data_IF_093690016240
#
_entry.id   IF_093690016240
#
_cell.length_a   1.000
_cell.length_b   1.000
_cell.length_c   1.000
_cell.angle_alpha   90.00
_cell.angle_beta   90.00
_cell.angle_gamma   90.00
#
_symmetry.space_group_name_H-M   'P 1'
#
loop_
_entity.id
_entity.type
_entity.pdbx_description
1 polymer ?
#
# COMPACT_ATOMS: atom_id res chain seq x y z
N UNK A 1 6.76 -10.98 20.96
CA UNK A 1 6.64 -9.64 20.64
C UNK A 1 7.86 -9.76 19.24
N UNK A 2 8.07 -9.85 18.54
CA UNK A 2 9.06 -9.61 17.72
C UNK A 2 8.66 -8.44 16.35
N UNK A 3 9.76 -7.40 16.72
CA UNK A 3 9.86 -6.39 15.86
C UNK A 3 10.72 -6.65 14.38
N UNK A 4 10.60 -6.07 13.33
CA UNK A 4 10.94 -6.55 11.78
C UNK A 4 11.29 -5.57 11.83
N UNK A 5 12.89 -5.73 11.41
CA UNK A 5 13.97 -4.71 11.19
C UNK A 5 13.74 -4.57 9.15
N UNK A 6 13.36 -3.34 8.77
CA UNK A 6 13.57 -2.99 7.06
C UNK A 6 14.75 -1.80 7.01
N UNK A 7 15.28 -2.55 5.98
CA UNK A 7 16.47 -1.52 5.42
C UNK A 7 16.26 -1.56 3.95
N UNK A 8 16.91 -1.27 3.48
CA UNK A 8 17.32 -0.43 1.59
C UNK A 8 18.02 -2.02 1.46
N UNK A 9 16.78 -2.28 0.42
CA UNK A 9 17.11 -3.69 0.00
C UNK A 9 16.35 -4.66 0.66
N UNK A 10 15.90 -4.60 1.79
CA UNK A 10 14.89 -5.72 2.42
C UNK A 10 14.20 -6.66 1.66
N UNK A 11 14.25 -6.71 -0.07
CA UNK A 11 13.43 -7.52 -0.67
C UNK A 11 13.90 -9.03 -0.59
N UNK A 12 12.29 -9.77 0.05
CA UNK A 12 12.41 -11.06 0.06
C UNK A 12 12.65 -11.81 -0.96
N UNK A 13 13.20 -12.41 -1.94
CA UNK A 13 13.39 -13.04 -3.26
C UNK A 13 11.90 -14.51 -3.21
N UNK A 14 11.56 -14.23 -4.27
CA UNK A 14 10.65 -15.11 -4.47
C UNK A 14 9.93 -16.82 -4.32
N UNK A 15 10.98 -17.08 -3.62
CA UNK A 15 11.30 -18.24 -3.02
C UNK A 15 11.28 -18.96 -1.74
N UNK A 16 10.87 -18.45 -0.77
CA UNK A 16 10.60 -18.55 0.63
C UNK A 16 9.47 -18.10 1.12
N UNK A 17 8.34 -18.69 0.20
CA UNK A 17 7.86 -19.81 1.16
C UNK A 17 7.94 -20.62 2.63
N UNK A 18 6.98 -20.46 3.41
CA UNK A 18 6.78 -20.64 4.72
C UNK A 18 6.89 -20.40 5.95
N UNK A 19 6.92 -18.72 6.21
CA UNK A 19 7.19 -18.02 7.62
C UNK A 19 5.78 -16.97 7.11
N UNK A 20 4.76 -17.38 7.52
CA UNK A 20 3.82 -16.62 8.24
C UNK A 20 4.61 -16.01 9.38
N UNK A 21 4.40 -14.42 9.03
CA UNK A 21 5.54 -13.11 10.08
C UNK A 21 3.74 -13.04 10.79
N UNK A 22 3.62 -14.03 11.55
CA UNK A 22 2.12 -14.27 12.68
C UNK A 22 2.61 -13.80 13.62
N UNK A 23 3.88 -13.49 14.03
CA UNK A 23 4.64 -13.17 15.46
C UNK A 23 5.29 -10.86 14.81
N UNK A 24 4.92 -10.75 14.13
CA UNK A 24 5.40 -9.65 13.61
C UNK A 24 4.40 -8.63 14.54
N UNK A 25 4.44 -7.90 14.99
CA UNK A 25 3.59 -7.09 16.04
C UNK A 25 4.11 -5.39 15.73
N UNK A 26 5.30 -5.08 15.30
CA UNK A 26 5.79 -3.86 14.86
C UNK A 26 7.06 -3.62 13.77
N UNK A 27 7.00 -3.12 12.89
CA UNK A 27 8.33 -2.89 12.00
C UNK A 27 9.05 -1.46 12.56
N UNK A 28 10.19 -1.43 12.05
CA UNK A 28 11.35 -0.50 12.58
C UNK A 28 12.16 -0.38 11.14
N UNK A 29 12.14 0.78 10.78
CA UNK A 29 12.39 1.31 9.87
C UNK A 29 13.60 1.67 10.06
N UNK A 30 15.49 1.68 9.54
CA UNK A 30 16.77 2.58 9.29
C UNK A 30 16.56 3.96 9.17
N UNK A 31 16.99 4.63 9.44
CA UNK A 31 16.84 6.04 9.07
C UNK A 31 17.82 5.78 7.43
N UNK A 32 16.89 6.76 7.01
CA UNK A 32 16.65 7.14 5.22
C UNK A 32 17.13 5.85 4.85
N UNK A 33 16.28 4.73 5.10
CA UNK A 33 15.95 4.34 3.71
C UNK A 33 14.34 5.22 2.80
N UNK A 34 14.97 4.85 0.94
CA UNK A 34 14.40 5.69 0.20
C UNK A 34 13.13 4.77 -0.18
N UNK A 35 13.41 3.36 0.25
CA UNK A 35 12.21 2.50 -0.47
C UNK A 35 11.80 1.25 0.80
N UNK A 36 10.96 0.98 0.53
CA UNK A 36 10.51 -0.22 1.43
C UNK A 36 10.25 -1.84 0.55
N UNK A 37 10.87 -2.50 0.70
CA UNK A 37 11.55 -3.39 0.66
C UNK A 37 10.05 -4.70 -0.06
N UNK A 38 10.40 -5.05 -1.43
CA UNK A 38 9.76 -6.12 -1.96
C UNK A 38 9.28 -7.39 -0.74
N UNK A 39 7.88 -7.50 -0.84
CA UNK A 39 7.41 -8.52 0.28
C UNK A 39 7.90 -8.29 1.91
N UNK A 40 8.63 -6.89 1.99
CA UNK A 40 9.03 -6.68 3.63
C UNK A 40 8.35 -7.15 4.56
N UNK A 41 6.96 -7.04 4.95
CA UNK A 41 5.83 -7.64 5.67
C UNK A 41 4.94 -8.44 5.25
N UNK A 42 5.10 -9.19 4.31
CA UNK A 42 4.44 -10.03 3.30
C UNK A 42 3.82 -11.15 4.74
N UNK A 43 2.48 -11.17 4.83
CA UNK A 43 1.66 -12.05 5.81
C UNK A 43 2.38 -11.60 6.99
N UNK A 44 2.44 -10.74 7.32
CA UNK A 44 2.71 -10.10 8.84
C UNK A 44 0.82 -10.10 9.28
N UNK A 45 0.41 -10.95 9.69
CA UNK A 45 -1.19 -11.18 9.73
C UNK A 45 -1.91 -10.66 11.12
N UNK A 46 -0.94 -10.30 11.81
CA UNK A 46 -0.86 -9.67 13.68
C UNK A 46 -0.44 -8.46 13.45
N UNK A 47 0.25 -7.45 12.45
CA UNK A 47 0.69 -6.42 12.70
C UNK A 47 -0.13 -5.37 12.44
N UNK A 48 -0.68 -4.31 13.28
CA UNK A 48 -1.92 -3.40 13.21
C UNK A 48 -1.71 -2.33 12.36
N UNK A 49 -0.44 -1.45 12.88
CA UNK A 49 0.36 -0.37 12.39
C UNK A 49 1.19 -0.31 12.16
N UNK A 50 1.30 0.75 10.59
CA UNK A 50 2.95 0.73 10.06
C UNK A 50 2.66 2.53 9.95
N UNK A 51 4.40 2.95 10.35
CA UNK A 51 4.45 4.03 10.00
C UNK A 51 5.66 4.17 9.45
N UNK A 52 5.64 4.37 8.36
CA UNK A 52 6.70 4.59 7.40
C UNK A 52 7.47 6.29 7.32
N UNK A 53 9.00 6.27 7.63
CA UNK A 53 8.93 7.16 7.73
C UNK A 53 9.42 7.72 6.20
N UNK A 54 10.05 9.27 6.75
CA UNK A 54 10.00 10.28 5.58
C UNK A 54 11.25 10.21 4.99
N UNK A 55 11.43 10.34 3.95
CA UNK A 55 12.33 10.12 3.08
C UNK A 55 12.13 8.77 1.98
N UNK A 56 11.00 7.89 2.50
CA UNK A 56 10.51 6.90 1.56
C UNK A 56 9.79 7.66 0.65
N UNK A 57 10.47 7.06 -0.75
CA UNK A 57 9.84 7.20 -1.90
C UNK A 57 8.66 6.49 -2.59
N UNK A 58 8.79 4.91 -2.19
CA UNK A 58 8.34 3.94 -2.94
C UNK A 58 8.27 2.87 -1.61
N UNK A 59 7.20 2.48 -2.08
CA UNK A 59 6.34 0.79 -1.29
C UNK A 59 6.87 -0.46 -2.29
N UNK A 60 7.34 -1.30 -1.88
CA UNK A 60 7.98 -2.65 -2.98
C UNK A 60 6.50 -2.87 -3.56
N UNK A 61 6.32 -3.98 -4.07
CA UNK A 61 5.65 -5.00 -4.62
C UNK A 61 5.47 -5.95 -3.35
N UNK A 62 4.12 -6.35 -3.38
CA UNK A 62 3.37 -7.12 -2.28
C UNK A 62 4.51 -6.47 -0.43
N UNK A 63 4.45 -5.52 -0.55
CA UNK A 63 5.19 -5.10 0.97
C UNK A 63 4.44 -5.60 1.89
N UNK A 64 3.21 -5.41 1.73
CA UNK A 64 2.43 -5.26 3.13
C UNK A 64 1.13 -6.13 2.84
N UNK A 65 1.34 -7.15 1.41
CA UNK A 65 0.07 -7.83 1.37
C UNK A 65 -0.33 -9.45 2.63
N UNK A 66 -1.13 -9.04 2.72
CA UNK A 66 -2.16 -9.95 3.46
C UNK A 66 -1.96 -10.26 5.13
N UNK A 67 -1.26 -8.38 5.37
CA UNK A 67 -1.16 -8.26 6.19
C UNK A 67 -2.63 -7.69 7.18
N UNK A 68 -3.62 -8.83 7.66
CA UNK A 68 -5.00 -9.28 7.64
C UNK A 68 -5.62 -8.37 8.79
N UNK A 69 -4.14 -8.10 9.71
CA UNK A 69 -5.06 -6.76 11.28
C UNK A 69 -4.33 -5.58 10.84
N UNK A 70 -4.01 -5.26 10.05
CA UNK A 70 -3.22 -3.42 9.33
C UNK A 70 -5.03 -2.82 9.15
N UNK A 71 -4.84 -1.74 10.54
CA UNK A 71 -5.64 -1.21 9.97
C UNK A 71 -5.28 0.50 9.82
N UNK A 72 -3.83 0.82 10.36
CA UNK A 72 -3.67 1.99 10.10
C UNK A 72 -1.91 1.86 9.14
N UNK A 73 -1.89 3.04 8.58
CA UNK A 73 -0.51 2.91 7.91
C UNK A 73 -0.19 4.49 7.69
N UNK A 74 0.86 5.17 8.35
CA UNK A 74 1.01 6.21 7.97
C UNK A 74 2.19 6.53 7.03
N UNK A 75 1.80 7.20 5.91
CA UNK A 75 2.49 7.55 4.66
C UNK A 75 4.01 9.05 4.56
N UNK A 76 4.93 9.09 4.12
CA UNK A 76 5.66 10.04 4.14
C UNK A 76 5.04 11.08 2.88
N UNK A 77 5.59 12.33 3.54
CA UNK A 77 5.71 13.29 2.65
C UNK A 77 6.33 13.03 1.19
N UNK A 78 7.11 12.54 1.09
CA UNK A 78 7.93 11.96 0.02
C UNK A 78 7.30 10.88 -0.92
N UNK A 79 6.40 10.10 -0.28
CA UNK A 79 6.02 8.99 -1.41
C UNK A 79 5.79 9.39 -3.08
N UNK A 80 6.37 8.40 -3.69
CA UNK A 80 5.90 8.85 -5.14
C UNK A 80 4.87 7.49 -5.94
N UNK A 81 5.48 6.40 -5.40
CA UNK A 81 5.01 5.07 -6.09
C UNK A 81 4.37 4.07 -5.00
N UNK A 82 3.26 3.43 -5.09
CA UNK A 82 2.78 2.43 -4.50
C UNK A 82 2.85 0.99 -5.50
N UNK A 83 3.80 -0.21 -5.59
CA UNK A 83 3.59 -1.06 -6.55
C UNK A 83 2.77 -2.24 -6.34
N UNK A 84 2.62 -3.07 -7.39
CA UNK A 84 1.88 -4.10 -7.43
C UNK A 84 1.44 -4.84 -6.00
N UNK A 85 0.41 -4.80 -5.92
CA UNK A 85 -0.13 -5.65 -4.85
C UNK A 85 0.47 -5.32 -3.41
N UNK A 86 0.86 -4.41 -3.12
CA UNK A 86 1.72 -3.49 -2.09
C UNK A 86 1.30 -3.73 -0.65
N UNK A 87 -0.44 -3.92 -0.92
CA UNK A 87 -1.45 -3.49 0.05
C UNK A 87 -2.16 -4.86 0.10
N UNK A 88 -2.01 -5.50 -1.09
CA UNK A 88 -3.46 -6.62 -1.66
C UNK A 88 -4.05 -7.56 -0.06
N UNK A 89 -5.14 -7.57 0.09
CA UNK A 89 -5.63 -8.17 0.83
C UNK A 89 -5.60 -7.79 2.86
N UNK A 90 -5.00 -6.89 2.77
CA UNK A 90 -5.34 -6.16 4.01
C UNK A 90 -6.46 -5.51 4.15
N UNK A 91 -7.30 -6.90 4.78
CA UNK A 91 -8.73 -6.61 5.10
C UNK A 91 -8.93 -5.63 5.84
N UNK A 92 -8.60 -5.32 6.94
CA UNK A 92 -8.92 -4.33 7.93
C UNK A 92 -8.49 -2.91 7.86
N UNK A 93 -7.40 -2.87 6.85
CA UNK A 93 -7.49 -1.49 6.20
C UNK A 93 -8.17 -0.59 6.23
N UNK A 94 -8.72 0.48 6.64
CA UNK A 94 -10.02 1.10 6.63
C UNK A 94 -9.99 3.04 6.36
N UNK A 95 -8.64 3.44 6.91
CA UNK A 95 -8.46 4.71 6.64
C UNK A 95 -6.64 4.77 5.94
N UNK A 96 -7.14 5.72 4.74
CA UNK A 96 -5.68 5.44 3.79
C UNK A 96 -5.90 7.19 3.40
N UNK A 97 -5.29 7.66 4.18
CA UNK A 97 -4.32 9.29 4.01
C UNK A 97 -3.49 9.50 3.26
N UNK A 98 -3.50 10.12 1.76
CA UNK A 98 -2.58 9.72 0.53
C UNK A 98 -2.34 11.34 0.43
N UNK A 99 -3.52 12.06 0.56
CA UNK A 99 -3.35 13.76 0.08
C UNK A 99 -2.49 14.67 0.39
N UNK A 100 -1.78 14.38 1.59
CA UNK A 100 -0.15 14.97 1.78
C UNK A 100 0.84 14.69 0.96
N UNK A 101 0.74 13.22 0.35
CA UNK A 101 1.91 12.71 -0.26
C UNK A 101 2.17 13.21 -1.40
N UNK A 102 3.30 13.05 -2.39
CA UNK A 102 3.74 13.25 -3.85
C UNK A 102 3.65 12.08 -4.68
N UNK A 103 2.60 11.36 -3.87
CA UNK A 103 2.25 10.05 -4.90
C UNK A 103 2.23 10.28 -6.11
N UNK A 104 2.62 9.65 -7.31
CA UNK A 104 2.05 9.54 -9.07
C UNK A 104 1.91 8.36 -9.08
N UNK A 105 1.71 7.42 -8.83
CA UNK A 105 1.90 5.81 -9.09
C UNK A 105 1.29 5.17 -8.12
N UNK A 106 0.11 4.52 -8.36
CA UNK A 106 -0.35 3.54 -7.96
C UNK A 106 -0.94 2.47 -8.81
N UNK A 107 0.26 1.06 -8.70
CA UNK A 107 0.07 -0.05 -9.31
C UNK A 107 -1.39 -0.75 -9.46
N UNK A 108 -0.75 -2.30 -10.54
CA UNK A 108 -1.85 -2.73 -10.28
C UNK A 108 -2.09 -3.59 -8.85
N UNK A 109 -3.70 -3.86 -7.89
CA UNK A 109 -4.10 -4.61 -7.77
C UNK A 109 -3.38 -3.89 -5.72
N UNK A 110 -2.75 -2.45 -5.59
CA UNK A 110 -1.99 -2.12 -5.04
C UNK A 110 -2.81 -2.09 -3.31
N UNK A 111 -4.26 -1.76 -3.70
CA UNK A 111 -5.12 -2.03 -2.23
C UNK A 111 -6.19 -3.15 -2.34
N UNK A 112 -6.14 -3.83 -3.46
CA UNK A 112 -7.41 -4.96 -4.05
C UNK A 112 -7.70 -5.77 -2.65
N UNK A 113 -9.01 -6.18 -2.41
CA UNK A 113 -9.25 -6.86 -0.91
C UNK A 113 -8.88 -6.52 -0.36
N UNK A 114 -8.97 -4.68 0.14
CA UNK A 114 -8.61 -4.05 1.18
C UNK A 114 -10.24 -3.83 1.51
N UNK A 115 -11.06 -4.72 1.87
CA UNK A 115 -12.32 -4.78 2.12
C UNK A 115 -13.38 -3.58 3.35
N UNK A 116 -12.34 -3.23 4.17
CA UNK A 116 -12.96 -2.27 5.00
C UNK A 116 -12.50 -0.76 4.71
N UNK A 117 -11.67 -0.49 3.47
CA UNK A 117 -11.42 0.57 2.61
C UNK A 117 -12.38 1.07 2.32
N UNK A 118 -13.40 1.81 2.63
CA UNK A 118 -14.35 2.95 2.29
C UNK A 118 -14.33 3.85 1.64
N UNK A 119 -13.32 4.51 1.44
CA UNK A 119 -12.48 5.79 1.57
C UNK A 119 -11.36 5.86 1.61
N UNK A 120 -10.18 6.54 0.71
CA UNK A 120 -9.53 7.22 0.49
C UNK A 120 -9.11 8.69 0.14
N UNK A 121 -8.54 9.60 0.38
CA UNK A 121 -7.87 10.65 -0.26
C UNK A 121 -6.59 10.62 -0.90
N UNK A 122 -6.81 11.31 -2.06
CA UNK A 122 -5.63 10.70 -3.07
C UNK A 122 -5.19 12.09 -3.63
N UNK A 123 -3.35 12.07 -3.44
CA UNK A 123 -2.95 13.70 -4.21
C UNK A 123 -3.27 14.47 -5.11
N UNK A 124 -3.24 15.61 -5.34
CA UNK A 124 -3.14 15.91 -6.45
C UNK A 124 -2.20 16.01 -7.63
N UNK A 125 -1.17 15.24 -7.69
CA UNK A 125 -0.05 14.55 -8.05
C UNK A 125 -0.10 13.31 -8.76
N UNK A 126 -1.18 12.71 -8.26
CA UNK A 126 -1.66 11.14 -8.85
C UNK A 126 -1.67 11.36 -10.57
N UNK A 127 -0.80 10.28 -11.11
CA UNK A 127 -0.91 10.64 -12.87
C UNK A 127 -1.54 9.30 -13.12
N UNK A 128 -1.24 7.87 -12.67
CA UNK A 128 -1.31 6.69 -13.47
C UNK A 128 -2.05 5.89 -12.06
N UNK A 129 -3.04 4.75 -12.27
CA UNK A 129 -3.79 3.71 -11.63
C UNK A 129 -3.99 2.46 -12.49
N UNK A 130 -3.19 1.44 -11.77
CA UNK A 130 -3.42 0.62 -12.08
C UNK A 130 -4.72 0.03 -12.28
N UNK A 131 -4.64 -1.55 -13.10
CA UNK A 131 -5.87 -2.30 -12.92
C UNK A 131 -6.22 -2.63 -11.92
N UNK A 132 -7.73 -2.52 -11.18
CA UNK A 132 -8.20 -3.01 -10.19
C UNK A 132 -7.04 -2.46 -9.15
N UNK A 133 -6.48 -1.02 -8.80
CA UNK A 133 -5.95 -0.82 -8.06
C UNK A 133 -6.40 -0.89 -6.34
N UNK A 134 -7.87 -0.80 -6.35
CA UNK A 134 -8.43 -0.36 -4.60
C UNK A 134 -9.48 -1.66 -5.38
N UNK A 135 -9.80 -1.89 -3.70
CA UNK A 135 -11.33 -2.82 -4.21
C UNK A 135 -12.28 -2.41 -4.55
N UNK A 136 -13.13 -3.05 -5.23
CA UNK A 136 -14.38 -2.99 -5.49
C UNK A 136 -15.49 -1.87 -4.88
N UNK A 137 -15.43 -1.91 -3.71
CA UNK A 137 -16.27 -1.06 -2.55
C UNK A 137 -15.89 0.21 -1.99
N UNK A 138 -14.73 0.38 -2.36
CA UNK A 138 -13.76 1.71 -2.06
C UNK A 138 -14.58 2.80 -3.09
N UNK A 139 -14.90 3.61 -2.33
CA UNK A 139 -15.21 5.21 -3.17
C UNK A 139 -13.94 6.43 -3.24
N UNK A 140 -13.41 6.10 -4.39
CA UNK A 140 -12.56 7.47 -4.22
C UNK A 140 -13.13 9.04 -4.37
N UNK A 141 -12.82 9.59 -3.55
CA UNK A 141 -13.51 10.95 -2.74
C UNK A 141 -13.21 11.99 -4.36
N UNK A 142 -14.05 12.32 -5.12
CA UNK A 142 -13.85 13.09 -6.50
C UNK A 142 -13.01 13.82 -7.13
N UNK A 143 -13.03 14.52 -5.68
CA UNK A 143 -12.63 16.45 -5.57
C UNK A 143 -10.99 16.26 -5.64
N UNK A 144 -10.49 14.93 -5.84
CA UNK A 144 -9.08 15.33 -5.57
C UNK A 144 -8.10 14.08 -7.93
N UNK A 145 -9.07 13.81 -8.34
CA UNK A 145 -8.73 12.73 -9.19
C UNK A 145 -8.57 14.00 -10.47
N UNK A 146 -7.43 13.88 -11.45
CA UNK A 146 -6.92 14.72 -11.86
C UNK A 146 -7.52 14.02 -13.44
N UNK A 147 -7.61 14.43 -14.96
CA UNK A 147 -8.21 13.84 -15.69
C UNK A 147 -8.06 12.83 -16.43
N UNK A 148 -6.30 12.49 -16.02
CA UNK A 148 -5.70 11.02 -16.06
C UNK A 148 -5.87 9.51 -15.78
N UNK A 149 -5.66 10.19 -14.05
CA UNK A 149 -6.57 8.92 -13.08
C UNK A 149 -7.86 8.72 -13.04
N UNK A 150 -9.10 9.51 -13.58
CA UNK A 150 -10.14 9.60 -13.97
C UNK A 150 -10.41 8.18 -15.18
N UNK A 151 -9.83 8.21 -16.04
CA UNK A 151 -10.09 7.69 -16.94
C UNK A 151 -9.91 6.07 -16.36
N UNK A 152 -8.76 5.64 -15.91
CA UNK A 152 -8.50 4.49 -15.60
C UNK A 152 -9.28 3.82 -14.30
N UNK A 153 -9.60 4.80 -13.39
CA UNK A 153 -10.86 4.58 -12.59
C UNK A 153 -12.02 4.02 -12.78
N UNK A 154 -12.38 4.76 -13.86
CA UNK A 154 -13.67 4.69 -14.73
C UNK A 154 -13.42 3.50 -15.73
N UNK A 155 -12.68 3.19 -15.86
CA UNK A 155 -12.61 1.80 -17.27
C UNK A 155 -12.71 0.53 -15.73
N UNK A 156 -11.88 0.47 -14.75
CA UNK A 156 -11.84 -0.43 -13.83
C UNK A 156 -13.22 -0.85 -13.65
N UNK A 157 -14.57 0.53 -13.21
CA UNK A 157 -15.77 0.14 -13.02
C UNK A 157 -16.69 -0.49 -14.30
N UNK A 158 -16.45 0.29 -15.02
CA UNK A 158 -17.00 -0.13 -16.65
C UNK A 158 -17.14 -1.86 -16.82
N UNK A 159 -15.72 -2.40 -16.72
CA UNK A 159 -15.61 -3.58 -17.02
C UNK A 159 -16.34 -4.63 -16.27
N UNK A 160 -17.45 -4.22 -15.63
CA UNK A 160 -18.37 -5.15 -14.84
C UNK A 160 -19.94 -5.09 -15.54
N UNK A 161 -19.94 -5.05 -16.75
CA UNK A 161 -21.15 -5.59 -16.97
C UNK A 161 -21.02 -6.94 -17.84
#
# INVERSE_FOLDING_TARGET
>A
MAAMIVHEGSDVNHMQDRLQRDDVTQVVFLLNITKVGMYACYKATILVVVDIPEGVESIGQSAFAHCKSLTTVSFPTTLTTIKRCAFIGATKLDNVHLSHTKLQIVEEWAFYECSELKSMTIPSSLRRLGFLAFHPGSKLIPRSLQRGAIVDYLHSRSLRI
#
